data_IF_378948491044
#
_entry.id   IF_378948491044
#
_cell.length_a   1.000
_cell.length_b   1.000
_cell.length_c   1.000
_cell.angle_alpha   90.00
_cell.angle_beta   90.00
_cell.angle_gamma   90.00
#
_symmetry.space_group_name_H-M   'P 1'
#
loop_
_entity.id
_entity.type
_entity.pdbx_description
1 polymer ?
#
# COMPACT_ATOMS: atom_id res chain seq x y z
N UNK A 1 4.70 -20.68 -14.01
CA UNK A 1 4.51 -21.13 -12.80
C UNK A 1 4.32 -20.00 -11.79
N UNK A 2 3.31 -19.62 -11.32
CA UNK A 2 2.86 -18.47 -10.04
C UNK A 2 3.36 -19.65 -8.45
N UNK A 3 4.48 -18.68 -8.42
CA UNK A 3 5.10 -19.67 -6.82
C UNK A 3 3.48 -18.87 -5.78
N UNK A 4 3.19 -19.31 -5.58
CA UNK A 4 2.30 -19.45 -4.47
C UNK A 4 3.12 -19.65 -3.23
N UNK A 5 3.49 -18.13 -2.47
CA UNK A 5 3.34 -18.50 -1.11
C UNK A 5 2.79 -18.84 -0.14
N UNK A 6 3.23 -20.13 1.06
CA UNK A 6 2.16 -20.73 1.03
C UNK A 6 1.63 -19.80 2.27
N UNK A 7 0.45 -20.48 3.02
CA UNK A 7 -0.42 -19.82 3.98
C UNK A 7 -0.17 -19.20 5.32
N UNK A 8 1.32 -19.52 6.11
CA UNK A 8 1.49 -19.47 7.09
C UNK A 8 2.32 -17.81 7.34
N UNK A 9 2.95 -17.29 6.55
CA UNK A 9 3.56 -15.83 7.13
C UNK A 9 4.18 -15.60 5.59
N UNK A 10 3.73 -14.38 5.04
CA UNK A 10 4.18 -13.70 3.63
C UNK A 10 5.10 -12.80 4.96
N UNK A 11 6.78 -13.39 4.34
CA UNK A 11 7.77 -12.46 4.51
C UNK A 11 8.15 -11.77 3.08
N UNK A 12 8.58 -10.31 2.97
CA UNK A 12 8.79 -9.54 2.13
C UNK A 12 9.95 -9.76 1.71
N UNK A 13 10.17 -9.83 0.14
CA UNK A 13 11.37 -10.25 -0.16
C UNK A 13 12.15 -9.11 0.43
N UNK A 14 13.29 -9.74 1.20
CA UNK A 14 14.19 -8.58 2.06
C UNK A 14 15.29 -8.44 0.47
N UNK A 15 14.94 -8.66 -0.31
CA UNK A 15 15.94 -8.58 -1.43
C UNK A 15 15.94 -7.67 -2.32
N UNK A 16 14.70 -6.67 -1.85
CA UNK A 16 14.40 -5.51 -2.58
C UNK A 16 15.82 -4.16 -1.81
N UNK A 17 16.41 -4.33 -2.73
CA UNK A 17 18.06 -3.80 -2.05
C UNK A 17 17.59 -2.28 -2.09
N UNK A 18 16.67 -1.81 -0.63
CA UNK A 18 16.96 -0.84 -0.24
C UNK A 18 18.45 -0.14 0.08
N UNK A 19 19.37 0.31 -0.69
CA UNK A 19 20.55 0.74 -1.00
C UNK A 19 20.91 0.90 0.23
N UNK A 20 21.74 0.88 1.33
CA UNK A 20 22.02 0.95 2.36
C UNK A 20 21.99 2.97 2.28
N UNK A 21 22.51 3.05 0.61
CA UNK A 21 22.95 4.51 0.38
C UNK A 21 21.64 5.41 0.16
N UNK A 22 20.40 4.91 -0.11
CA UNK A 22 19.38 5.51 -0.45
C UNK A 22 18.32 5.54 1.47
N UNK A 23 18.69 4.47 2.27
CA UNK A 23 17.89 4.62 3.25
C UNK A 23 18.35 4.50 4.62
N UNK A 24 19.72 4.68 4.71
CA UNK A 24 20.94 4.36 5.71
C UNK A 24 20.62 4.82 6.72
N UNK A 25 19.78 6.24 6.40
CA UNK A 25 19.04 7.20 8.30
C UNK A 25 17.56 6.23 8.35
N UNK A 26 17.06 5.15 7.77
CA UNK A 26 16.25 4.21 8.55
C UNK A 26 16.98 3.08 9.46
N UNK A 27 17.68 3.15 10.52
CA UNK A 27 18.23 2.33 11.10
C UNK A 27 16.99 1.93 12.01
N UNK A 28 16.37 0.61 12.53
CA UNK A 28 15.98 0.49 13.30
C UNK A 28 14.62 0.18 12.99
N UNK A 29 14.06 -0.09 11.73
CA UNK A 29 13.10 -0.75 10.64
C UNK A 29 13.37 -2.22 10.99
N UNK A 30 12.52 -3.19 11.93
CA UNK A 30 12.78 -4.51 11.68
C UNK A 30 12.70 -5.62 10.46
N UNK A 31 13.94 -5.92 10.13
CA UNK A 31 14.53 -6.45 8.76
C UNK A 31 13.06 -7.11 8.46
N UNK A 32 12.12 -8.04 9.47
CA UNK A 32 11.48 -8.92 9.40
C UNK A 32 10.08 -8.51 9.78
N UNK A 33 9.17 -8.05 9.32
CA UNK A 33 7.77 -7.33 9.91
C UNK A 33 6.79 -9.07 9.25
N UNK A 34 6.07 -9.55 9.36
CA UNK A 34 5.20 -11.07 9.00
C UNK A 34 3.88 -10.50 8.99
N UNK A 35 3.17 -10.33 8.03
CA UNK A 35 1.69 -10.13 8.04
C UNK A 35 1.48 -11.37 7.57
N UNK A 36 0.34 -11.79 8.72
CA UNK A 36 -0.24 -13.24 8.39
C UNK A 36 -1.53 -13.28 7.38
N UNK A 37 -0.94 -14.25 6.13
CA UNK A 37 -1.87 -13.98 4.82
C UNK A 37 -3.09 -15.17 5.65
N UNK A 38 -4.39 -15.02 5.22
CA UNK A 38 -5.35 -15.85 5.69
C UNK A 38 -5.19 -17.42 4.58
N UNK A 39 -5.85 -18.26 4.44
CA UNK A 39 -5.56 -19.62 3.99
C UNK A 39 -6.62 -19.40 2.43
N UNK A 40 -6.28 -20.16 1.64
CA UNK A 40 -7.28 -19.82 0.39
C UNK A 40 -7.13 -18.46 -0.01
N UNK A 41 -8.40 -18.65 -1.29
CA UNK A 41 -8.59 -17.10 -1.58
C UNK A 41 -9.50 -16.34 -0.93
N UNK A 42 -9.28 -14.92 -1.09
CA UNK A 42 -9.96 -14.06 -0.28
C UNK A 42 -10.99 -13.16 -0.88
N UNK A 43 -12.42 -12.91 -0.13
CA UNK A 43 -13.08 -12.15 -0.76
C UNK A 43 -12.15 -10.45 -0.78
N UNK A 44 -13.11 -9.53 -1.47
CA UNK A 44 -12.57 -8.49 -1.92
C UNK A 44 -12.48 -7.70 -0.35
N UNK A 45 -13.40 -7.74 0.74
CA UNK A 45 -14.18 -7.42 2.07
C UNK A 45 -12.13 -8.07 2.72
N UNK A 46 -12.39 -9.03 2.72
CA UNK A 46 -11.06 -10.02 3.63
C UNK A 46 -9.60 -9.20 3.01
N UNK A 47 -9.30 -9.15 1.46
CA UNK A 47 -8.43 -8.72 1.23
C UNK A 47 -7.93 -6.73 1.69
N UNK A 48 -9.20 -6.15 1.74
CA UNK A 48 -9.14 -4.65 2.01
C UNK A 48 -8.65 -5.01 3.91
N UNK A 49 -9.50 -6.25 4.22
CA UNK A 49 -9.13 -5.89 6.04
C UNK A 49 -7.46 -6.46 6.03
N UNK A 50 -6.99 -7.25 5.17
CA UNK A 50 -5.52 -7.75 5.04
C UNK A 50 -4.56 -6.20 4.47
N UNK A 51 -5.33 -5.59 3.80
CA UNK A 51 -4.56 -4.32 3.35
C UNK A 51 -4.30 -3.27 4.97
N UNK A 52 -5.38 -2.79 5.75
CA UNK A 52 -5.61 -2.36 6.45
C UNK A 52 -4.56 -2.68 8.27
N UNK A 53 -4.39 -4.30 7.86
CA UNK A 53 -3.54 -4.81 8.84
C UNK A 53 -1.88 -4.76 8.56
N UNK A 54 -1.77 -4.42 6.97
CA UNK A 54 -0.39 -4.15 6.55
C UNK A 54 -0.10 -3.19 6.66
N UNK A 55 -0.74 -2.52 6.63
CA UNK A 55 -0.76 -0.27 6.79
C UNK A 55 0.14 -0.61 8.59
N UNK A 56 -0.48 -1.26 9.74
CA UNK A 56 -0.54 -1.09 11.09
C UNK A 56 0.87 -1.66 11.68
N UNK A 57 1.68 -2.13 10.23
CA UNK A 57 3.39 -2.64 10.64
C UNK A 57 4.13 -1.52 10.13
N UNK A 58 3.45 -0.44 9.40
CA UNK A 58 3.85 0.67 9.34
C UNK A 58 4.85 1.68 10.55
N UNK A 59 5.77 2.35 9.96
CA UNK A 59 6.13 3.25 11.34
C UNK A 59 5.08 4.84 11.02
N UNK A 60 4.60 5.01 12.56
CA UNK A 60 4.09 6.23 12.76
C UNK A 60 5.12 7.48 12.51
N UNK A 61 4.66 8.20 12.09
CA UNK A 61 5.50 9.52 11.34
C UNK A 61 4.68 10.82 10.40
N UNK A 62 5.58 11.51 10.01
CA UNK A 62 5.22 12.62 8.86
C UNK A 62 4.20 11.92 8.36
N UNK A 63 4.09 10.57 7.37
CA UNK A 63 3.30 10.22 6.56
C UNK A 63 1.95 9.60 7.50
N UNK A 64 1.21 8.78 6.66
CA UNK A 64 0.05 8.17 6.54
C UNK A 64 0.61 6.70 7.24
N UNK A 65 0.05 5.58 7.82
CA UNK A 65 0.15 4.43 7.52
C UNK A 65 -0.82 3.59 6.42
N UNK A 66 -0.19 3.31 5.29
CA UNK A 66 -0.68 2.64 4.50
C UNK A 66 -0.49 1.18 4.16
N UNK A 67 -1.13 0.50 3.93
CA UNK A 67 -0.75 -1.01 3.63
C UNK A 67 -1.37 -1.18 1.82
N UNK A 68 -1.17 -2.27 0.94
CA UNK A 68 -1.64 -2.31 0.00
C UNK A 68 -1.41 -4.06 -0.02
N UNK A 69 -2.32 -5.10 -0.73
CA UNK A 69 -2.37 -6.14 -1.08
C UNK A 69 -2.90 -6.00 -2.65
N UNK A 70 -1.56 -7.35 -3.20
CA UNK A 70 -2.34 -7.61 -4.58
C UNK A 70 -2.57 -9.15 -4.62
N UNK A 71 -4.23 -9.13 -5.14
CA UNK A 71 -4.48 -10.42 -5.48
C UNK A 71 -4.62 -11.02 -7.16
N UNK A 72 -4.51 -12.13 -7.71
CA UNK A 72 -5.03 -12.78 -8.88
C UNK A 72 -6.76 -12.04 -8.70
N UNK A 73 -7.65 -12.51 -9.92
CA UNK A 73 -8.98 -12.47 -10.45
C UNK A 73 -9.25 -13.51 -9.04
N UNK A 74 -8.79 -14.80 -9.04
CA UNK A 74 -9.60 -15.54 -8.24
C UNK A 74 -9.78 -15.31 -6.27
N UNK A 75 -9.34 -14.09 -6.08
CA UNK A 75 -8.29 -13.86 -4.55
C UNK A 75 -7.55 -14.45 -3.71
N UNK A 76 -6.55 -15.14 -4.98
CA UNK A 76 -5.15 -15.56 -3.90
C UNK A 76 -4.23 -14.28 -3.95
N UNK A 77 -3.67 -14.23 -2.41
CA UNK A 77 -2.69 -13.22 -2.57
C UNK A 77 -1.47 -13.16 -3.32
N UNK A 78 -0.94 -12.28 -3.66
CA UNK A 78 0.52 -12.27 -4.89
C UNK A 78 0.89 -11.45 -3.79
N UNK A 79 0.47 -10.55 -3.15
CA UNK A 79 2.19 -9.90 -2.88
C UNK A 79 1.11 -8.88 -2.02
N UNK A 80 2.01 -8.49 -0.62
CA UNK A 80 1.83 -7.23 0.08
C UNK A 80 3.22 -6.33 0.47
N UNK A 81 2.26 -5.37 0.50
CA UNK A 81 3.13 -3.88 0.54
C UNK A 81 2.76 -2.78 1.40
N UNK A 82 4.01 -2.27 2.63
CA UNK A 82 3.22 -1.27 3.70
C UNK A 82 4.29 -0.16 3.74
N UNK A 83 3.41 1.54 3.59
CA UNK A 83 4.68 2.00 3.76
C UNK A 83 5.36 2.09 5.44
N UNK A 84 6.77 1.91 5.48
CA UNK A 84 7.29 1.53 6.37
C UNK A 84 8.05 2.60 7.43
N UNK A 85 7.73 3.54 6.71
CA UNK A 85 7.98 5.41 7.05
C UNK A 85 8.80 6.02 6.36
N UNK A 86 8.72 7.40 6.94
CA UNK A 86 9.56 8.79 5.96
C UNK A 86 10.81 8.29 4.95
N UNK A 87 10.71 8.60 4.29
CA UNK A 87 11.41 7.79 2.97
C UNK A 87 11.86 6.45 2.67
N UNK A 88 10.96 6.34 2.94
CA UNK A 88 10.63 4.53 2.30
C UNK A 88 9.77 4.82 0.99
N UNK A 89 9.68 3.64 0.19
CA UNK A 89 8.21 3.66 -0.65
C UNK A 89 7.02 3.84 -0.31
N UNK A 90 6.20 4.04 -0.95
CA UNK A 90 4.53 3.74 -0.62
C UNK A 90 3.97 1.98 -0.92
N UNK A 91 2.91 1.83 -0.15
CA UNK A 91 3.06 0.62 -0.37
C UNK A 91 2.77 0.13 -1.24
N UNK A 92 1.75 0.77 -2.27
CA UNK A 92 1.62 0.44 -3.35
C UNK A 92 3.15 0.32 -4.68
N UNK A 93 3.72 0.96 -4.37
CA UNK A 93 5.31 0.78 -4.53
C UNK A 93 5.68 -0.21 -4.18
N UNK A 94 5.60 -0.30 -3.28
CA UNK A 94 6.08 -1.20 -2.19
C UNK A 94 5.94 -3.18 -2.63
N UNK A 95 4.72 -3.10 -3.40
CA UNK A 95 4.08 -4.45 -3.55
C UNK A 95 4.23 -4.86 -4.72
N UNK A 96 4.51 -3.33 -5.39
CA UNK A 96 4.49 -3.44 -7.37
C UNK A 96 5.74 -4.03 -7.24
N UNK A 97 7.05 -3.62 -6.94
CA UNK A 97 8.15 -3.69 -6.64
C UNK A 97 8.61 -5.40 -6.16
N UNK A 98 7.80 -5.88 -5.44
CA UNK A 98 7.94 -7.69 -5.31
C UNK A 98 7.53 -7.96 -6.04
N UNK A 99 6.36 -7.66 -6.78
CA UNK A 99 5.24 -7.88 -8.13
C UNK A 99 6.80 -8.17 -9.17
N UNK A 100 7.39 -7.15 -9.60
CA UNK A 100 8.46 -6.98 -10.58
C UNK A 100 9.77 -8.10 -10.34
N UNK A 101 10.16 -8.00 -9.22
CA UNK A 101 11.26 -8.84 -8.82
C UNK A 101 10.94 -10.20 -9.46
N UNK A 102 9.50 -10.80 -8.95
CA UNK A 102 8.54 -12.28 -9.17
C UNK A 102 8.72 -12.21 -10.22
N UNK A 103 8.70 -11.36 -10.90
CA UNK A 103 7.98 -11.95 -12.73
C UNK A 103 6.36 -12.07 -13.00
N UNK A 104 6.22 -11.87 -11.74
CA UNK A 104 4.47 -11.98 -11.56
C UNK A 104 3.61 -11.44 -12.55
N UNK A 105 2.62 -11.96 -13.10
CA UNK A 105 1.69 -11.80 -14.48
C UNK A 105 0.77 -10.77 -13.41
N UNK A 106 0.37 -9.33 -13.91
CA UNK A 106 -0.59 -8.73 -13.36
C UNK A 106 -2.10 -8.62 -14.02
N UNK A 107 -1.91 -9.05 -15.41
CA UNK A 107 -3.02 -8.58 -16.61
C UNK A 107 -4.06 -8.78 -16.13
N UNK A 108 -4.67 -9.98 -14.71
CA UNK A 108 -6.33 -10.12 -14.07
C UNK A 108 -5.79 -9.02 -13.04
N UNK A 109 -4.83 -8.70 -12.08
CA UNK A 109 -4.84 -8.44 -10.51
C UNK A 109 -5.69 -7.40 -10.27
N UNK A 110 -5.83 -7.80 -8.99
CA UNK A 110 -6.08 -6.66 -8.22
C UNK A 110 -5.65 -6.12 -7.20
N UNK A 111 -5.86 -4.66 -6.87
CA UNK A 111 -5.06 -3.86 -6.25
C UNK A 111 -6.08 -3.84 -5.20
N UNK A 112 -5.85 -3.84 -3.59
CA UNK A 112 -6.63 -3.03 -2.06
C UNK A 112 -5.69 -2.30 -1.76
N UNK A 113 -5.88 -1.06 -1.56
CA UNK A 113 -4.99 0.23 -0.73
C UNK A 113 -6.10 0.04 0.40
N UNK A 114 -5.42 0.99 1.81
CA UNK A 114 -5.99 1.30 2.33
C UNK A 114 -6.02 2.70 2.90
N UNK A 115 -5.71 3.37 1.44
CA UNK A 115 -6.02 4.82 1.36
C UNK A 115 -5.67 5.04 -0.26
N UNK A 116 -6.37 6.17 -0.70
CA UNK A 116 -6.97 6.49 -2.40
C UNK A 116 -5.37 6.47 -2.49
N UNK A 117 -4.77 5.35 -3.77
CA UNK A 117 -3.40 5.81 -4.37
C UNK A 117 -3.55 7.41 -4.88
N UNK A 118 -1.94 7.99 -4.68
CA UNK A 118 -1.54 9.41 -4.96
C UNK A 118 -1.47 9.64 -6.12
N UNK A 119 -1.69 10.72 -6.52
CA UNK A 119 -1.62 11.48 -8.28
C UNK A 119 -0.65 12.28 -7.99
N UNK A 120 0.44 12.11 -6.74
CA UNK A 120 1.29 13.76 -7.05
C UNK A 120 2.91 13.14 -7.45
N UNK A 121 3.40 13.87 -7.57
CA UNK A 121 4.98 13.63 -8.07
C UNK A 121 5.59 14.11 -6.97
N UNK A 122 6.11 13.06 -6.03
CA UNK A 122 7.35 13.06 -4.86
C UNK A 122 8.54 13.04 -5.37
N UNK A 123 8.93 12.21 -4.40
CA UNK A 123 10.23 11.95 -4.67
C UNK A 123 10.46 10.75 -6.01
N UNK A 124 9.57 10.39 -5.88
CA UNK A 124 9.16 8.83 -6.64
C UNK A 124 7.39 9.59 -7.24
N UNK A 125 7.59 8.53 -8.77
CA UNK A 125 6.58 8.93 -9.45
C UNK A 125 4.81 8.55 -8.95
N UNK A 126 3.83 9.42 -8.91
CA UNK A 126 2.49 8.68 -8.42
C UNK A 126 2.43 7.55 -8.32
N UNK A 127 1.83 7.02 -7.25
CA UNK A 127 1.43 5.22 -7.47
C UNK A 127 0.13 5.08 -8.29
N UNK A 128 -0.52 5.87 -8.77
CA UNK A 128 -1.84 5.85 -9.57
C UNK A 128 -1.06 5.36 -11.17
N UNK A 129 0.19 5.95 -11.51
CA UNK A 129 0.66 6.03 -12.41
C UNK A 129 1.27 4.58 -12.56
N UNK A 130 2.04 4.17 -11.58
CA UNK A 130 2.74 3.11 -11.66
C UNK A 130 2.04 1.39 -11.01
N UNK A 131 0.46 1.91 -10.92
CA UNK A 131 -0.25 1.12 -11.30
C UNK A 131 -1.10 0.67 -12.32
N UNK A 132 -1.46 1.98 -12.83
CA UNK A 132 -1.47 1.66 -14.38
C UNK A 132 -0.67 1.04 -15.09
N UNK A 133 0.62 1.52 -15.23
CA UNK A 133 1.63 0.97 -15.82
C UNK A 133 1.89 -0.99 -15.00
N UNK A 134 1.34 -1.23 -14.34
CA UNK A 134 1.59 -2.71 -14.20
C UNK A 134 0.30 -3.43 -14.82
N UNK A 135 0.05 -2.92 -15.63
CA UNK A 135 -1.30 -3.31 -16.02
C UNK A 135 -2.75 -3.94 -14.86
N UNK A 136 -2.36 -3.28 -13.83
CA UNK A 136 -3.57 -3.83 -12.75
C UNK A 136 -4.85 -3.00 -13.37
N UNK A 137 -6.42 -3.53 -13.47
CA UNK A 137 -7.55 -3.99 -13.84
C UNK A 137 -8.71 -3.20 -13.18
N UNK A 138 -8.06 -3.55 -11.50
CA UNK A 138 -9.04 -3.04 -10.81
C UNK A 138 -8.20 -2.35 -9.45
N UNK A 139 -8.80 -1.06 -9.10
CA UNK A 139 -8.04 -0.76 -7.36
C UNK A 139 -9.25 -0.92 -6.63
N UNK A 140 -9.55 -0.83 -5.44
CA UNK A 140 -10.01 -0.91 -4.44
C UNK A 140 -9.22 -0.11 -3.08
N UNK A 141 -10.20 0.99 -2.66
CA UNK A 141 -9.22 1.72 -1.54
C UNK A 141 -10.48 2.26 -0.54
N UNK A 142 -10.15 2.48 0.76
CA UNK A 142 -10.54 1.90 2.21
C UNK A 142 -10.87 3.28 2.15
N UNK A 143 -10.27 4.83 2.03
CA UNK A 143 -9.99 6.02 2.51
C UNK A 143 -9.71 6.98 1.21
N UNK A 144 -10.29 8.19 0.96
CA UNK A 144 -10.17 8.57 -0.08
C UNK A 144 -9.36 9.84 0.48
N UNK A 145 -7.95 9.98 -0.11
CA UNK A 145 -7.32 10.99 -0.05
C UNK A 145 -7.68 12.37 0.07
N UNK A 146 -8.23 13.27 1.04
CA UNK A 146 -8.76 14.74 0.49
C UNK A 146 -7.77 15.67 0.64
N UNK A 147 -6.31 15.13 0.85
CA UNK A 147 -5.56 16.63 0.80
C UNK A 147 -4.86 16.65 -0.99
N UNK A 148 -4.98 18.37 -0.71
CA UNK A 148 -4.99 19.12 -2.08
C UNK A 148 -3.59 18.67 -2.69
N UNK A 149 -2.52 17.87 -2.18
CA UNK A 149 -1.35 17.29 -3.02
C UNK A 149 -1.38 16.38 -3.69
N UNK A 150 -2.61 15.09 -2.90
CA UNK A 150 -2.36 13.79 -3.00
C UNK A 150 -3.51 13.04 -3.75
N UNK A 151 -4.46 13.53 -3.53
CA UNK A 151 -5.92 13.54 -4.27
C UNK A 151 -6.03 13.05 -5.77
N UNK A 152 -6.73 12.45 -6.16
CA UNK A 152 -7.29 12.37 -7.70
C UNK A 152 -6.50 11.26 -8.25
N UNK A 153 -5.94 10.16 -7.77
CA UNK A 153 -5.51 8.65 -8.17
C UNK A 153 -6.62 7.83 -8.66
N UNK A 154 -8.07 8.24 -7.79
CA UNK A 154 -8.79 7.39 -8.31
C UNK A 154 -9.22 7.59 -9.68
N UNK A 155 -9.49 8.48 -9.68
CA UNK A 155 -10.01 9.61 -10.86
C UNK A 155 -8.77 9.38 -12.20
N UNK A 156 -7.59 9.26 -12.14
CA UNK A 156 -6.67 9.12 -12.99
C UNK A 156 -6.15 7.83 -13.19
N UNK A 157 -6.83 6.89 -12.29
CA UNK A 157 -6.85 5.59 -12.86
C UNK A 157 -7.77 4.90 -13.74
N UNK A 158 -9.10 5.57 -13.26
CA UNK A 158 -10.31 5.75 -13.98
C UNK A 158 -10.21 6.07 -15.34
N UNK A 159 -9.97 7.16 -15.68
CA UNK A 159 -9.64 7.84 -16.36
C UNK A 159 -8.86 6.97 -17.80
N UNK A 160 -7.87 6.00 -16.77
CA UNK A 160 -7.14 5.28 -17.86
C UNK A 160 -7.34 4.05 -18.10
N UNK A 161 -9.06 3.69 -17.64
CA UNK A 161 -9.33 2.55 -17.99
C UNK A 161 -9.28 1.19 -16.77
N UNK A 162 -8.79 1.67 -15.35
CA UNK A 162 -8.10 0.83 -14.06
C UNK A 162 -9.89 0.83 -13.66
N UNK A 163 -10.96 0.17 -13.21
CA UNK A 163 -11.95 -0.17 -12.19
C UNK A 163 -11.66 0.78 -10.94
N UNK A 164 -12.09 2.02 -10.51
CA UNK A 164 -11.77 2.29 -8.97
C UNK A 164 -12.93 2.10 -8.10
N UNK A 165 -13.34 1.09 -7.23
CA UNK A 165 -14.39 1.09 -6.00
C UNK A 165 -13.67 1.61 -4.57
N UNK A 166 -14.22 2.94 -4.14
CA UNK A 166 -14.54 3.06 -3.04
C UNK A 166 -15.06 1.79 -1.92
N UNK A 167 -14.53 1.58 -1.30
CA UNK A 167 -15.15 0.50 -0.16
C UNK A 167 -15.43 1.16 0.94
N UNK A 168 -16.07 1.92 1.26
CA UNK A 168 -16.80 2.81 2.26
C UNK A 168 -16.86 1.87 3.70
N UNK A 169 -17.44 0.76 3.74
CA UNK A 169 -17.68 0.53 4.79
C UNK A 169 -16.26 0.00 6.04
N UNK A 170 -15.00 0.17 4.97
CA UNK A 170 -13.52 0.34 5.76
C UNK A 170 -13.54 1.73 5.83
N UNK A 171 -13.88 2.52 5.87
CA UNK A 171 -12.85 4.18 5.58
C UNK A 171 -13.31 4.67 7.08
N UNK A 172 -14.25 4.10 7.93
CA UNK A 172 -14.01 4.16 9.76
C UNK A 172 -12.56 3.80 9.95
N UNK A 173 -11.97 2.48 9.67
CA UNK A 173 -10.86 1.66 9.90
C UNK A 173 -9.33 2.23 9.51
N UNK A 174 -9.56 2.80 8.49
CA UNK A 174 -8.37 3.26 7.33
C UNK A 174 -8.43 5.05 8.29
N UNK A 175 -9.47 5.29 8.41
CA UNK A 175 -9.32 6.91 9.26
C UNK A 175 -8.66 7.04 10.34
N UNK A 176 -9.07 5.84 11.03
CA UNK A 176 -9.05 5.34 12.51
C UNK A 176 -7.38 5.53 13.04
N UNK A 177 -6.67 4.50 11.71
CA UNK A 177 -5.64 4.11 11.76
C UNK A 177 -4.79 5.91 11.92
N UNK A 178 -5.11 6.18 10.70
CA UNK A 178 -4.65 7.48 10.08
C UNK A 178 -4.88 8.98 11.13
N UNK A 179 -5.64 8.92 11.83
CA UNK A 179 -6.57 10.35 12.26
C UNK A 179 -5.95 11.59 13.01
N UNK A 180 -4.57 10.92 13.06
CA UNK A 180 -3.66 12.38 13.74
C UNK A 180 -3.24 12.62 12.47
N UNK A 181 -2.81 12.06 11.38
CA UNK A 181 -1.89 12.57 10.19
C UNK A 181 -3.36 13.51 9.36
N UNK A 182 -4.70 12.50 9.29
CA UNK A 182 -5.15 13.81 8.86
C UNK A 182 -5.36 14.92 9.75
N UNK A 183 -5.84 15.05 10.83
CA UNK A 183 -6.17 16.16 11.32
C UNK A 183 -4.67 16.81 11.32
N UNK A 184 -3.70 16.90 11.47
CA UNK A 184 -2.13 17.38 10.98
C UNK A 184 -2.32 18.26 9.72
N UNK A 185 -2.41 17.79 8.54
CA UNK A 185 -2.71 18.19 7.42
C UNK A 185 -3.96 18.73 7.28
N UNK A 186 -4.75 18.62 7.58
CA UNK A 186 -6.06 19.52 7.72
C UNK A 186 -5.86 20.90 8.06
N UNK A 187 -5.07 20.74 9.54
CA UNK A 187 -4.59 21.95 9.87
C UNK A 187 -3.50 23.07 10.13
N UNK A 188 -2.89 22.17 8.70
CA UNK A 188 -1.34 22.79 8.87
C UNK A 188 -0.37 22.68 9.66
N UNK A 189 -0.39 21.80 10.79
CA UNK A 189 0.45 21.52 12.15
C UNK A 189 1.55 20.51 11.79
N UNK A 190 2.98 20.61 12.15
CA UNK A 190 3.68 19.48 11.68
C UNK A 190 3.27 18.41 12.73
N UNK A 191 3.37 17.31 12.19
CA UNK A 191 3.18 16.01 12.85
C UNK A 191 4.56 15.80 13.60
N UNK A 192 4.39 15.94 15.41
CA UNK A 192 5.94 15.69 16.20
C UNK A 192 5.68 13.99 16.64
N UNK A 193 6.65 13.76 16.42
CA UNK A 193 6.96 12.52 16.98
C UNK A 193 7.98 12.18 18.09
N UNK A 194 7.85 12.14 18.78
CA UNK A 194 8.25 12.08 20.40
C UNK A 194 9.18 10.82 20.29
N UNK A 195 10.50 10.25 20.71
CA UNK A 195 11.20 9.02 20.52
C UNK A 195 11.26 9.18 22.05
N UNK A 196 10.58 8.16 23.27
CA UNK A 196 11.02 8.13 23.79
C UNK A 196 12.13 6.68 24.30
#
# INVERSE_FOLDING_TARGET
MTTYLGPEMYTPVNDLDYSAAEYGHLQGIPASVTVKVPEGALTDDRAMSLAIEAARQGIRGANPLVGAVITNSAGQVLHIGWHRGAGTPHAEADALAQARAAGTDMSDAKMYVSLEPCNHTGKTGPCSHAIKEAGISQVFYAYPDRSAQASGGAEYLRSHGVVTTYMREFAEDSYSLNERWFISVAEKRPFITVKS
#
